data_IF_882208049492
#
_entry.id   IF_882208049492
#
_cell.length_a   1.000
_cell.length_b   1.000
_cell.length_c   1.000
_cell.angle_alpha   90.00
_cell.angle_beta   90.00
_cell.angle_gamma   90.00
#
_symmetry.space_group_name_H-M   'P 1'
#
loop_
_entity.id
_entity.type
_entity.pdbx_description
1 polymer ?
#
# COMPACT_ATOMS: atom_id res chain seq x y z
N UNK A 1 20.35 10.27 -16.28
CA UNK A 1 20.12 8.71 -15.52
C UNK A 1 20.48 8.89 -14.31
N UNK A 2 19.25 8.94 -13.55
CA UNK A 2 19.57 8.66 -11.84
C UNK A 2 20.55 7.81 -11.50
N UNK A 3 21.44 8.28 -10.77
CA UNK A 3 22.52 7.22 -10.35
C UNK A 3 21.91 6.73 -8.85
N UNK A 4 21.90 5.74 -8.69
CA UNK A 4 21.29 5.11 -6.90
C UNK A 4 22.96 5.55 -6.07
N UNK A 5 22.65 5.58 -5.26
CA UNK A 5 23.82 6.08 -3.87
C UNK A 5 24.07 4.55 -3.40
N UNK A 6 25.03 4.20 -2.51
CA UNK A 6 25.67 2.87 -1.99
C UNK A 6 24.61 2.86 -1.38
N UNK A 7 24.30 3.46 -0.77
CA UNK A 7 23.07 3.44 0.39
C UNK A 7 21.91 2.47 -0.24
N UNK A 8 21.17 3.45 -1.27
CA UNK A 8 19.80 2.83 -1.65
C UNK A 8 20.17 1.56 -2.36
N UNK A 9 21.27 1.51 -3.15
CA UNK A 9 22.03 0.06 -3.55
C UNK A 9 21.81 -1.51 -2.80
N UNK A 10 22.04 -0.87 -1.18
CA UNK A 10 22.13 -1.79 -0.36
C UNK A 10 20.79 -1.95 0.07
N UNK A 11 19.60 -0.66 0.43
CA UNK A 11 18.50 -1.41 0.58
C UNK A 11 17.67 -1.87 -0.38
N UNK A 12 17.73 -1.73 -1.66
CA UNK A 12 17.25 -2.36 -2.86
C UNK A 12 17.56 -3.71 -2.85
N UNK A 13 18.81 -4.15 -2.29
CA UNK A 13 19.06 -5.88 -2.48
C UNK A 13 18.83 -6.31 -1.21
N UNK A 14 18.33 -5.55 -0.15
CA UNK A 14 18.29 -6.27 0.73
C UNK A 14 16.64 -6.36 0.96
N UNK A 15 15.70 -5.08 0.05
CA UNK A 15 14.34 -5.44 -0.49
C UNK A 15 13.87 -6.23 -1.06
N UNK A 16 14.64 -6.99 -1.88
CA UNK A 16 15.10 -7.88 -3.42
C UNK A 16 15.17 -8.80 -3.25
N UNK A 17 16.21 -9.18 -1.57
CA UNK A 17 16.59 -11.08 -1.18
C UNK A 17 15.27 -11.03 -0.33
N UNK A 18 14.04 -9.77 0.88
CA UNK A 18 13.26 -10.17 1.54
C UNK A 18 12.08 -10.56 0.32
N UNK A 19 11.97 -10.06 -0.82
CA UNK A 19 10.83 -10.29 -2.09
C UNK A 19 10.86 -11.65 -2.05
N UNK A 20 12.48 -12.10 -2.82
CA UNK A 20 12.33 -13.69 -3.06
C UNK A 20 11.86 -14.67 -1.95
N UNK A 21 12.58 -14.24 -0.26
CA UNK A 21 11.96 -15.07 0.45
C UNK A 21 10.53 -14.98 1.02
N UNK A 22 9.81 -13.88 0.37
CA UNK A 22 8.04 -13.46 0.70
C UNK A 22 7.59 -14.81 -0.65
N UNK A 23 8.22 -15.16 -1.84
CA UNK A 23 7.43 -15.09 -2.59
C UNK A 23 7.76 -17.44 -2.02
N UNK A 24 9.28 -17.53 -1.52
CA UNK A 24 9.38 -18.52 -1.03
C UNK A 24 8.50 -19.27 0.33
N UNK A 25 7.92 -18.12 1.13
CA UNK A 25 7.26 -18.51 1.98
C UNK A 25 5.48 -18.51 1.88
N UNK A 26 5.38 -18.50 0.40
CA UNK A 26 3.87 -18.53 -0.51
C UNK A 26 3.66 -19.77 -0.24
N UNK A 27 4.79 -20.56 -0.13
CA UNK A 27 4.49 -22.36 -0.39
C UNK A 27 3.99 -22.80 0.94
N UNK A 28 4.18 -22.10 1.90
CA UNK A 28 4.30 -22.78 3.33
C UNK A 28 2.79 -21.97 4.19
N UNK A 29 2.82 -20.59 3.77
CA UNK A 29 2.06 -19.59 4.91
C UNK A 29 1.25 -19.04 4.13
N UNK A 30 0.24 -18.56 4.29
CA UNK A 30 -1.12 -17.85 3.91
C UNK A 30 -0.55 -16.31 3.44
N UNK A 31 -0.70 -15.66 1.73
CA UNK A 31 -0.78 -14.78 1.11
C UNK A 31 -0.76 -13.37 2.03
N UNK A 32 -1.90 -13.19 3.35
CA UNK A 32 -1.85 -12.19 3.84
C UNK A 32 -1.10 -11.98 5.31
N UNK A 33 -0.58 -12.96 5.21
CA UNK A 33 -0.03 -13.26 6.91
C UNK A 33 1.63 -13.14 5.97
N UNK A 34 1.93 -13.03 4.85
CA UNK A 34 3.01 -13.13 4.07
C UNK A 34 3.67 -11.59 3.93
N UNK A 35 2.07 -10.67 3.13
CA UNK A 35 2.40 -9.50 3.20
C UNK A 35 2.45 -8.96 4.37
N UNK A 36 1.97 -8.69 5.36
CA UNK A 36 1.74 -8.45 6.38
C UNK A 36 3.43 -8.28 7.29
N UNK A 37 4.13 -9.46 7.10
CA UNK A 37 5.06 -9.66 7.32
C UNK A 37 6.35 -8.40 6.56
N UNK A 38 6.04 -9.01 5.39
CA UNK A 38 7.44 -8.49 4.33
C UNK A 38 7.03 -6.55 4.62
N UNK A 39 5.83 -6.70 4.14
CA UNK A 39 5.42 -5.02 4.27
C UNK A 39 5.77 -4.18 5.20
N UNK A 40 5.66 -4.83 6.18
CA UNK A 40 6.20 -4.51 8.13
C UNK A 40 7.78 -4.53 7.62
N UNK A 41 8.20 -5.58 7.58
CA UNK A 41 9.81 -5.66 7.02
C UNK A 41 10.49 -4.36 6.53
N UNK A 42 10.29 -4.26 5.18
CA UNK A 42 10.27 -3.13 4.47
C UNK A 42 10.36 -1.91 4.73
N UNK A 43 9.28 -1.27 5.62
CA UNK A 43 8.54 -0.47 6.33
C UNK A 43 9.89 0.05 7.43
N UNK A 44 10.17 -0.84 8.11
CA UNK A 44 11.32 -0.70 9.09
C UNK A 44 12.58 -0.28 8.50
N UNK A 45 12.62 -0.98 7.24
CA UNK A 45 14.34 -0.63 7.05
C UNK A 45 14.24 0.56 5.69
N UNK A 46 13.09 0.36 5.49
CA UNK A 46 13.03 1.85 4.82
C UNK A 46 13.39 2.91 6.02
N UNK A 47 12.78 2.93 7.30
CA UNK A 47 13.20 3.61 8.29
C UNK A 47 14.44 3.61 9.20
N UNK A 48 15.02 2.61 9.21
CA UNK A 48 16.33 2.46 9.36
C UNK A 48 17.65 3.40 8.58
N UNK A 49 17.22 2.87 7.12
CA UNK A 49 17.96 3.56 6.29
C UNK A 49 17.85 5.35 6.14
N UNK A 50 16.22 5.55 5.87
CA UNK A 50 15.81 6.59 5.91
C UNK A 50 15.32 7.96 6.64
N UNK A 51 15.34 7.24 8.12
CA UNK A 51 14.83 8.06 9.11
C UNK A 51 14.34 9.04 8.71
N UNK A 52 14.80 10.69 8.43
CA UNK A 52 14.31 11.72 8.50
C UNK A 52 13.09 11.81 7.57
N UNK A 53 13.75 11.05 6.35
CA UNK A 53 13.14 11.44 5.27
C UNK A 53 11.79 10.75 5.20
N UNK A 54 11.32 9.62 5.25
CA UNK A 54 10.40 8.39 5.85
C UNK A 54 9.60 8.64 6.86
N UNK A 55 9.93 9.30 7.89
CA UNK A 55 9.05 9.01 9.33
C UNK A 55 7.76 10.27 8.95
N UNK A 56 7.72 11.20 8.80
CA UNK A 56 6.74 11.64 8.40
C UNK A 56 5.88 11.15 7.34
N UNK A 57 6.35 10.92 6.18
CA UNK A 57 5.33 10.38 4.86
C UNK A 57 5.08 8.67 6.04
N UNK A 58 5.72 7.67 6.55
CA UNK A 58 5.36 6.67 7.49
C UNK A 58 4.05 6.97 8.27
N UNK A 59 4.48 8.02 9.31
CA UNK A 59 3.21 8.33 10.18
C UNK A 59 2.22 8.99 9.57
N UNK A 60 2.15 9.89 8.60
CA UNK A 60 1.10 10.23 8.09
C UNK A 60 -0.01 9.04 6.87
N UNK A 61 0.46 8.02 6.63
CA UNK A 61 0.43 7.07 5.79
C UNK A 61 -0.37 6.11 7.30
N UNK A 62 0.10 5.77 7.84
CA UNK A 62 0.10 5.05 8.99
C UNK A 62 -1.33 5.41 9.64
N UNK A 63 -1.47 6.79 9.97
CA UNK A 63 -2.41 7.27 10.33
C UNK A 63 -3.54 7.67 9.60
N UNK A 64 -3.68 7.85 8.46
CA UNK A 64 -4.96 7.68 7.37
C UNK A 64 -5.31 6.18 7.50
N UNK A 65 -4.60 4.84 6.95
CA UNK A 65 -4.58 3.68 6.90
C UNK A 65 -5.42 3.36 8.19
N UNK A 66 -4.86 3.80 9.44
CA UNK A 66 -5.67 3.77 10.98
C UNK A 66 -6.89 4.25 10.71
N UNK A 67 -7.17 5.52 10.82
CA UNK A 67 -8.82 6.41 10.60
C UNK A 67 -9.56 5.35 9.43
N UNK A 68 -9.00 4.58 8.50
CA UNK A 68 -10.04 4.55 7.54
C UNK A 68 -10.50 3.11 8.20
N UNK A 69 -9.33 1.97 8.54
CA UNK A 69 -9.84 0.61 9.00
C UNK A 69 -10.23 0.76 10.87
N UNK A 70 -9.55 1.81 11.37
CA UNK A 70 -10.98 1.78 12.49
C UNK A 70 -12.19 1.97 12.24
N UNK A 71 -12.85 2.71 10.69
CA UNK A 71 -14.06 3.13 10.27
C UNK A 71 -14.64 1.70 9.61
N UNK A 72 -13.99 0.92 8.76
CA UNK A 72 -14.56 0.48 7.87
C UNK A 72 -13.43 -1.17 7.94
N UNK A 73 -14.76 -1.72 8.70
CA UNK A 73 -14.12 -2.95 9.20
C UNK A 73 -14.18 -4.44 7.97
N UNK A 74 -12.74 -4.56 7.60
CA UNK A 74 -12.78 -4.93 6.20
C UNK A 74 -12.31 -6.91 7.10
N UNK A 75 -13.39 -7.35 6.47
CA UNK A 75 -13.48 -8.60 7.30
C UNK A 75 -13.23 -9.49 5.61
N UNK A 76 -12.85 -10.35 5.75
CA UNK A 76 -12.32 -11.46 3.94
C UNK A 76 -12.86 -12.67 4.12
N UNK A 77 -12.78 -13.39 3.15
CA UNK A 77 -13.43 -14.66 3.57
C UNK A 77 -12.39 -15.50 3.74
N UNK A 78 -11.16 -15.13 3.89
CA UNK A 78 -9.93 -15.87 4.33
C UNK A 78 -9.46 -15.90 5.41
N UNK A 79 -8.50 -15.72 6.36
CA UNK A 79 -7.93 -15.33 7.72
C UNK A 79 -7.93 -14.06 7.68
N UNK A 80 -8.32 -13.64 8.75
CA UNK A 80 -8.54 -12.02 9.50
C UNK A 80 -7.73 -12.16 10.56
N UNK A 81 -6.09 -11.48 10.22
CA UNK A 81 -5.79 -11.08 11.66
C UNK A 81 -5.63 -9.74 12.26
N UNK A 82 -6.38 -9.87 12.82
CA UNK A 82 -7.49 -8.89 13.48
C UNK A 82 -6.39 -7.98 14.91
N UNK A 83 -6.23 -6.88 15.34
CA UNK A 83 -6.30 -6.25 16.34
C UNK A 83 -7.32 -5.66 16.73
N UNK A 84 -8.13 -5.93 18.12
CA UNK A 84 -9.51 -5.79 18.19
C UNK A 84 -10.74 -5.70 17.04
N UNK A 85 -10.83 -5.00 16.42
CA UNK A 85 -12.08 -4.49 15.02
C UNK A 85 -10.64 -4.34 13.72
N UNK A 86 -9.50 -3.89 14.11
CA UNK A 86 -8.48 -3.75 13.08
C UNK A 86 -8.07 -4.26 12.15
N UNK A 87 -8.41 -4.67 11.28
CA UNK A 87 -7.97 -5.89 9.98
C UNK A 87 -6.03 -5.21 9.56
N UNK A 88 -5.10 -6.24 10.14
CA UNK A 88 -4.06 -5.99 10.16
C UNK A 88 -3.83 -5.80 8.77
N UNK A 89 -4.27 -6.77 7.92
CA UNK A 89 -3.96 -6.71 6.09
C UNK A 89 -3.99 -5.72 5.56
N UNK A 90 -5.21 -4.87 5.98
CA UNK A 90 -5.31 -3.80 4.93
C UNK A 90 -4.54 -2.45 5.37
N UNK A 91 -4.54 -2.03 6.81
CA UNK A 91 -3.55 -1.37 7.89
C UNK A 91 -2.62 -1.57 6.79
N UNK A 92 -1.70 -2.35 6.65
CA UNK A 92 0.14 -2.72 6.64
C UNK A 92 -0.04 -2.03 4.91
N UNK A 93 -0.94 -2.86 4.63
CA UNK A 93 -0.73 -2.88 3.17
C UNK A 93 -1.41 -1.50 1.94
N UNK A 94 -2.52 -0.36 3.08
CA UNK A 94 -2.76 1.03 2.89
C UNK A 94 -1.23 1.89 3.06
N UNK A 95 -0.40 1.48 4.44
CA UNK A 95 0.43 2.44 5.02
C UNK A 95 1.53 2.13 4.10
N UNK A 96 1.96 0.58 3.74
CA UNK A 96 3.24 0.61 2.56
C UNK A 96 3.11 0.99 1.13
N UNK A 97 1.38 1.18 0.49
CA UNK A 97 1.13 1.40 -0.88
C UNK A 97 1.17 2.94 -0.82
N UNK A 98 1.29 3.64 0.36
CA UNK A 98 1.05 5.17 0.29
C UNK A 98 2.51 5.33 0.39
N UNK A 99 3.31 4.95 1.19
CA UNK A 99 5.03 5.57 1.72
C UNK A 99 5.35 5.22 0.22
N UNK A 100 4.91 3.81 -0.79
CA UNK A 100 5.62 3.59 -2.20
C UNK A 100 5.42 4.50 -2.98
N UNK A 101 4.00 4.95 -2.66
CA UNK A 101 3.56 6.08 -3.96
C UNK A 101 4.39 7.37 -3.61
N UNK A 102 4.54 7.68 -2.25
CA UNK A 102 5.12 9.06 -2.14
C UNK A 102 7.07 9.11 -2.61
N UNK A 103 7.43 7.88 -2.36
CA UNK A 103 9.25 7.88 -2.51
C UNK A 103 8.84 7.81 -4.28
N UNK A 104 7.71 7.03 -5.14
CA UNK A 104 7.40 7.24 -6.68
C UNK A 104 7.29 8.59 -6.84
N UNK A 105 6.21 9.24 -6.48
CA UNK A 105 5.72 10.39 -6.43
C UNK A 105 7.08 11.39 -6.91
N UNK A 106 8.10 11.38 -5.54
CA UNK A 106 9.43 12.26 -5.58
C UNK A 106 10.26 11.92 -6.59
N UNK A 107 10.53 11.08 -7.60
CA UNK A 107 11.20 10.64 -8.50
C UNK A 107 10.33 11.25 -10.10
N UNK A 108 9.19 11.61 -10.12
CA UNK A 108 8.29 11.47 -11.05
C UNK A 108 9.03 13.64 -11.31
N UNK A 109 8.87 13.47 -13.09
CA UNK A 109 9.00 14.87 -13.66
C UNK A 109 7.84 16.26 -12.79
N UNK A 110 8.26 17.63 -12.89
CA UNK A 110 7.10 18.19 -12.37
C UNK A 110 5.94 18.47 -13.39
N UNK A 111 5.98 18.25 -14.28
CA UNK A 111 5.12 19.10 -15.52
C UNK A 111 3.90 17.73 -15.42
N UNK A 112 2.81 18.34 -15.13
CA UNK A 112 1.74 17.42 -14.62
C UNK A 112 1.55 16.01 -13.89
N UNK A 113 2.94 16.21 -13.02
CA UNK A 113 3.29 15.64 -11.57
C UNK A 113 1.96 14.70 -11.27
N UNK A 114 0.84 15.19 -10.62
CA UNK A 114 -0.08 14.87 -9.47
C UNK A 114 -0.69 13.73 -10.66
N UNK A 115 -1.48 14.56 -11.70
CA UNK A 115 -1.88 14.05 -12.49
C UNK A 115 -1.40 12.47 -12.97
N UNK A 116 -0.60 12.34 -13.47
CA UNK A 116 0.58 10.90 -13.34
C UNK A 116 0.71 10.30 -12.38
N UNK A 117 0.93 10.94 -11.81
CA UNK A 117 0.86 9.71 -10.22
C UNK A 117 -0.14 9.09 -10.00
N UNK A 118 -1.58 10.04 -9.88
CA UNK A 118 -3.17 9.62 -9.88
C UNK A 118 -3.17 8.41 -10.78
N UNK A 119 -2.86 8.58 -12.32
CA UNK A 119 -3.16 8.05 -13.07
C UNK A 119 -2.20 6.17 -12.75
N UNK A 120 -1.26 6.39 -12.60
CA UNK A 120 -0.02 5.54 -12.58
C UNK A 120 -1.08 4.70 -10.88
N UNK A 121 -1.03 5.36 -10.00
CA UNK A 121 -1.90 4.96 -8.82
C UNK A 121 -3.11 4.09 -9.30
N UNK A 122 -4.06 4.48 -9.78
CA UNK A 122 -5.26 4.27 -10.16
C UNK A 122 -4.92 2.79 -11.07
N UNK A 123 -4.29 2.83 -11.85
CA UNK A 123 -3.87 1.54 -13.14
C UNK A 123 -3.31 0.33 -12.12
N UNK A 124 -2.19 0.53 -11.05
CA UNK A 124 -1.70 -0.71 -10.03
C UNK A 124 -2.31 -0.66 -9.21
N UNK A 125 -3.63 0.22 -8.08
CA UNK A 125 -4.78 -0.39 -7.36
C UNK A 125 -5.33 -0.97 -8.13
N UNK A 126 -6.03 -1.04 -9.61
CA UNK A 126 -7.03 -2.12 -10.30
C UNK A 126 -6.31 -3.48 -10.36
N UNK A 127 -4.74 -3.35 -10.46
CA UNK A 127 -4.69 -4.47 -10.94
C UNK A 127 -3.38 -5.10 -9.32
N UNK A 128 -3.82 -4.86 -8.55
CA UNK A 128 -3.70 -5.34 -7.02
C UNK A 128 -4.26 -6.09 -6.29
N UNK A 129 -5.90 -5.37 -6.80
CA UNK A 129 -7.14 -5.24 -6.50
C UNK A 129 -7.88 -7.00 -7.26
N UNK A 130 -6.96 -6.93 -8.56
CA UNK A 130 -7.42 -8.06 -9.52
C UNK A 130 -6.82 -9.24 -9.28
N UNK A 131 -5.39 -9.56 -8.94
CA UNK A 131 -5.15 -10.32 -8.72
C UNK A 131 -4.82 -10.77 -7.64
N UNK A 132 -5.52 -10.04 -6.35
CA UNK A 132 -5.74 -9.92 -4.86
C UNK A 132 -7.24 -11.02 -5.22
N UNK A 133 -8.06 -10.96 -5.91
CA UNK A 133 -9.36 -11.11 -5.94
C UNK A 133 -9.32 -12.56 -6.75
N UNK A 134 -9.17 -12.82 -7.98
CA UNK A 134 -9.14 -13.64 -9.04
C UNK A 134 -7.80 -14.70 -8.61
N UNK A 135 -6.59 -14.32 -8.39
CA UNK A 135 -5.33 -15.32 -8.60
C UNK A 135 -5.39 -15.74 -7.02
N UNK A 136 -4.97 -14.78 -5.93
CA UNK A 136 -4.81 -14.83 -4.60
C UNK A 136 -5.91 -15.05 -3.65
N UNK A 137 -7.61 -15.06 -4.34
CA UNK A 137 -8.58 -15.16 -2.99
C UNK A 137 -8.66 -14.53 -2.41
N UNK A 138 -8.16 -13.35 -2.04
CA UNK A 138 -8.04 -12.03 -0.93
C UNK A 138 -9.33 -11.67 -1.40
N UNK A 139 -10.93 -11.56 -1.02
CA UNK A 139 -12.14 -11.48 -1.17
C UNK A 139 -12.29 -11.00 -0.11
N UNK A 140 -13.02 -9.64 -0.04
CA UNK A 140 -14.41 -9.00 1.17
C UNK A 140 -15.17 -9.84 1.20
N UNK A 141 -15.50 -10.20 2.65
CA UNK A 141 -16.78 -10.70 2.41
C UNK A 141 -18.08 -9.97 2.75
N UNK A 142 -18.62 -9.44 1.60
CA UNK A 142 -19.50 -8.81 1.16
C UNK A 142 -20.07 -8.54 -0.06
N UNK A 143 -21.13 -9.11 -0.32
CA UNK A 143 -22.34 -8.45 -1.80
C UNK A 143 -22.15 -7.53 -2.85
N UNK A 144 -21.39 -6.90 -2.54
CA UNK A 144 -21.24 -5.06 -2.98
C UNK A 144 -20.84 -5.51 -4.48
N UNK A 145 -21.66 -4.82 -5.26
CA UNK A 145 -21.07 -4.80 -6.84
C UNK A 145 -19.88 -4.10 -7.30
N UNK A 146 -18.95 -4.77 -7.46
CA UNK A 146 -17.42 -4.31 -8.32
C UNK A 146 -17.63 -3.14 -9.05
N UNK A 147 -17.02 -2.31 -9.04
CA UNK A 147 -16.25 -1.09 -9.42
C UNK A 147 -16.43 -0.98 -11.08
N UNK A 148 -17.51 -0.16 -11.63
CA UNK A 148 -18.02 -0.35 -13.16
C UNK A 148 -17.91 -1.71 -13.57
N UNK A 149 -18.28 -2.55 -12.98
CA UNK A 149 -18.53 -4.31 -13.27
C UNK A 149 -17.38 -5.19 -13.56
N UNK A 150 -16.23 -4.43 -13.38
CA UNK A 150 -14.74 -5.42 -12.73
C UNK A 150 -15.14 -6.25 -11.42
N UNK A 151 -15.01 -7.08 -11.20
CA UNK A 151 -14.60 -7.76 -9.79
C UNK A 151 -13.38 -7.02 -9.08
N UNK A 152 -13.23 -5.83 -8.48
CA UNK A 152 -12.17 -4.98 -7.77
C UNK A 152 -13.25 -3.92 -7.06
N UNK A 153 -12.58 -3.80 -5.42
CA UNK A 153 -13.32 -2.67 -5.02
C UNK A 153 -14.69 -3.31 -4.86
N UNK A 154 -14.73 -4.27 -4.22
CA UNK A 154 -16.14 -4.97 -3.73
C UNK A 154 -16.67 -4.15 -2.34
N UNK A 155 -17.10 -2.84 -2.30
CA UNK A 155 -17.81 -2.27 -1.10
C UNK A 155 -18.64 -1.28 -1.48
N UNK A 156 -19.11 -0.60 -0.41
CA UNK A 156 -19.98 0.69 -0.35
C UNK A 156 -19.32 1.54 -1.38
N UNK A 157 -20.16 3.05 -1.32
CA UNK A 157 -19.79 3.77 -1.78
C UNK A 157 -18.42 4.53 -1.24
N UNK A 158 -18.91 4.62 -0.10
CA UNK A 158 -17.41 5.25 0.83
C UNK A 158 -16.06 4.52 0.49
N UNK A 159 -16.33 3.01 0.65
CA UNK A 159 -14.81 2.50 -0.51
C UNK A 159 -14.47 2.22 -1.19
N UNK A 160 -15.31 2.83 -1.87
CA UNK A 160 -15.10 3.14 -3.62
C UNK A 160 -14.37 4.66 -3.77
N UNK A 161 -14.70 5.71 -3.05
CA UNK A 161 -14.05 6.56 -3.00
C UNK A 161 -13.04 6.73 -2.44
N UNK A 162 -12.91 6.12 -1.04
CA UNK A 162 -11.82 6.05 -0.30
C UNK A 162 -10.43 5.25 -1.35
N UNK A 163 -10.80 4.39 -1.72
CA UNK A 163 -9.54 3.49 -2.76
C UNK A 163 -9.80 4.25 -4.03
N UNK A 164 -10.33 5.49 -4.52
CA UNK A 164 -9.89 6.31 -5.81
C UNK A 164 -9.27 7.38 -5.44
N UNK A 165 -9.57 8.03 -4.04
CA UNK A 165 -9.16 9.14 -3.86
C UNK A 165 -7.87 9.73 -2.52
N UNK A 166 -7.76 7.88 -1.74
CA UNK A 166 -6.89 8.49 -0.87
C UNK A 166 -5.21 8.43 -1.42
N UNK A 167 -4.92 7.83 -2.48
CA UNK A 167 -3.51 7.97 -3.07
C UNK A 167 -3.01 9.51 -3.06
N UNK A 168 -4.43 10.25 -4.44
CA UNK A 168 -4.08 11.45 -4.48
C UNK A 168 -3.82 12.37 -3.36
N UNK A 169 -4.99 12.13 -2.19
CA UNK A 169 -5.21 12.98 -0.54
C UNK A 169 -3.93 13.01 -0.24
N UNK A 170 -3.22 11.73 0.08
CA UNK A 170 -1.92 11.71 0.61
C UNK A 170 -1.16 12.11 0.17
N UNK A 171 -0.82 12.67 -0.99
CA UNK A 171 -0.14 12.96 -1.71
C UNK A 171 0.23 14.68 -1.56
N UNK A 172 -1.11 15.34 -1.88
CA UNK A 172 -1.52 16.51 -0.98
C UNK A 172 -1.13 16.87 -0.01
N UNK A 173 -1.89 15.96 0.81
CA UNK A 173 -1.57 16.50 2.73
C UNK A 173 0.15 16.52 2.42
N UNK A 174 1.27 15.54 2.27
CA UNK A 174 2.43 15.43 2.53
C UNK A 174 3.23 17.10 2.00
N UNK A 175 2.55 17.02 0.91
CA UNK A 175 3.30 18.11 0.00
C UNK A 175 2.98 19.33 0.83
N UNK A 176 1.39 19.85 1.25
CA UNK A 176 1.41 20.95 2.30
C UNK A 176 2.09 20.68 3.17
N UNK A 177 2.50 19.65 3.72
CA UNK A 177 2.71 19.51 5.25
C UNK A 177 4.90 19.98 4.52
N UNK A 178 4.55 20.25 3.53
CA UNK A 178 6.27 20.05 2.97
C UNK A 178 7.14 18.69 3.61
N UNK A 179 6.70 17.39 3.74
CA UNK A 179 7.02 16.42 4.14
C UNK A 179 8.24 16.33 2.82
N UNK A 180 9.79 16.04 2.99
CA UNK A 180 11.27 15.62 1.98
C UNK A 180 11.80 14.60 2.90
#
# INVERSE_FOLDING_TARGET
MYKLTKKEKKFLSIAFILALFAVLSSFFLEIKLILIIYFSLILILGHIFYKEKITAELIIAFLIALAWTSYYPYEYTTSNLLIEKINLFPLISWTFGLVLLREIYERMPEKFKLLRITLLYLIVLGFVEFIGYHLLGIRLNSNFPGLLGLDIIHGPLSLKIFYLTVGPIYLLITDYLKVK
#
